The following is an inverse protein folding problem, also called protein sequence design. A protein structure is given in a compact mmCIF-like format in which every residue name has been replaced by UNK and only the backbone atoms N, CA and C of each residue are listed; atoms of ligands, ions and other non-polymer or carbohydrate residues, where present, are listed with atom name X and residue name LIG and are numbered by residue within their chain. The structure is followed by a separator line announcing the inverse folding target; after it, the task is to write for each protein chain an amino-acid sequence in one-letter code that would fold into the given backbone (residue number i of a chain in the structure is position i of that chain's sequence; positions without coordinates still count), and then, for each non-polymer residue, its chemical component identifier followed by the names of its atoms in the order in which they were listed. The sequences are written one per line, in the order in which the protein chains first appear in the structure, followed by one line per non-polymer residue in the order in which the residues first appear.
data_IF_757389018476
#
_entry.id   IF_757389018476
#
_cell.length_a   1.000
_cell.length_b   1.000
_cell.length_c   1.000
_cell.angle_alpha   90.00
_cell.angle_beta   90.00
_cell.angle_gamma   90.00
#
_symmetry.space_group_name_H-M   'P 1'
#
loop_
_entity.id
_entity.type
_entity.pdbx_description
1 polymer ?
#
# COMPACT_ATOMS: atom_id res chain seq x y z
N UNK A 1 -13.60 0.01 -11.56
CA UNK A 1 -13.72 1.39 -10.72
C UNK A 1 -12.67 0.74 -9.27
N UNK A 2 -12.37 1.45 -9.80
CA UNK A 2 -10.79 1.23 -8.24
C UNK A 2 -11.47 2.01 -7.23
N UNK A 3 -12.70 2.92 -6.76
CA UNK A 3 -12.88 4.02 -6.38
C UNK A 3 -12.89 3.40 -4.40
N UNK A 4 -12.50 2.30 -4.29
CA UNK A 4 -12.36 1.98 -2.53
C UNK A 4 -11.49 1.21 -2.42
N UNK A 5 -10.35 1.65 -2.25
CA UNK A 5 -8.50 1.14 -1.42
C UNK A 5 -8.89 1.58 -0.18
N UNK A 6 -8.88 1.09 0.99
CA UNK A 6 -8.81 1.84 2.55
C UNK A 6 -7.65 2.41 2.52
N UNK A 7 -7.91 3.83 3.07
CA UNK A 7 -7.10 5.08 3.58
C UNK A 7 -6.53 4.19 4.74
N UNK A 8 -4.87 4.59 4.53
CA UNK A 8 -4.15 3.94 5.43
C UNK A 8 -4.13 5.22 6.75
N UNK A 9 -4.29 5.26 7.77
CA UNK A 9 -3.93 5.87 8.76
C UNK A 9 -3.04 6.45 9.33
N UNK A 10 -2.48 7.97 9.39
CA UNK A 10 -1.61 8.60 9.54
C UNK A 10 -0.21 7.49 10.24
N UNK A 11 -0.55 7.73 11.41
CA UNK A 11 0.48 6.52 12.34
C UNK A 11 0.81 5.38 11.65
N UNK A 12 0.29 4.70 11.06
CA UNK A 12 0.60 3.90 9.95
C UNK A 12 1.72 3.91 8.94
N UNK A 13 1.57 5.92 8.29
CA UNK A 13 2.37 5.43 7.05
C UNK A 13 3.51 5.88 7.16
N UNK A 14 4.45 5.81 8.14
CA UNK A 14 5.72 6.32 8.97
C UNK A 14 5.96 4.89 9.37
N UNK A 15 5.18 4.75 10.35
CA UNK A 15 5.36 3.37 11.20
C UNK A 15 5.54 2.07 10.59
N UNK A 16 4.58 1.64 9.84
CA UNK A 16 4.54 0.83 9.34
C UNK A 16 4.86 0.44 7.78
N UNK A 17 3.80 1.62 6.52
CA UNK A 17 4.38 1.70 5.33
C UNK A 17 5.50 2.41 4.81
N UNK A 18 6.17 2.93 6.02
CA UNK A 18 7.40 3.62 5.95
C UNK A 18 7.77 4.33 4.83
N UNK A 19 7.06 5.22 4.30
CA UNK A 19 7.01 5.86 3.32
C UNK A 19 8.60 6.66 3.43
N UNK A 20 9.32 6.60 2.03
CA UNK A 20 10.61 7.54 1.91
C UNK A 20 11.59 7.05 2.49
N UNK A 21 11.32 5.72 3.05
CA UNK A 21 12.65 4.99 3.41
C UNK A 21 13.07 3.73 2.39
N UNK A 22 12.73 4.47 1.26
CA UNK A 22 13.14 3.83 0.08
C UNK A 22 12.78 2.24 -0.29
N UNK A 23 14.13 1.24 -0.18
CA UNK A 23 13.61 -0.59 -0.36
C UNK A 23 12.66 -0.55 0.51
N UNK A 24 12.51 -0.09 1.96
CA UNK A 24 11.79 -0.42 2.81
C UNK A 24 10.22 -0.11 2.55
N UNK A 25 10.34 1.04 2.23
CA UNK A 25 8.87 1.17 1.94
C UNK A 25 7.82 0.41 1.21
N UNK A 26 6.67 0.44 2.12
CA UNK A 26 5.37 -0.98 1.54
C UNK A 26 4.96 -0.62 0.15
N UNK A 27 5.42 -1.83 -0.83
CA UNK A 27 4.84 -1.65 -2.04
C UNK A 27 3.79 -1.22 -2.52
N UNK A 28 2.55 -1.58 -1.59
CA UNK A 28 1.30 -1.61 -1.33
C UNK A 28 0.72 0.01 -0.97
N UNK A 29 1.62 0.94 -0.85
CA UNK A 29 1.33 2.16 -0.41
C UNK A 29 0.58 2.97 -1.69
N UNK A 30 -0.14 3.43 -2.05
CA UNK A 30 -0.35 3.90 -3.27
C UNK A 30 -1.20 5.45 -2.71
N UNK A 31 -1.00 6.53 -3.94
CA UNK A 31 -1.68 7.54 -3.65
C UNK A 31 -3.37 7.38 -4.66
N UNK A 32 -3.99 7.75 -3.78
CA UNK A 32 -5.54 7.51 -4.50
C UNK A 32 -6.29 9.34 -4.03
N UNK A 33 -7.77 9.14 -4.42
CA UNK A 33 -8.49 10.12 -4.74
C UNK A 33 -9.18 10.43 -3.07
N UNK A 34 -8.48 9.86 -1.76
CA UNK A 34 -8.77 10.36 -0.67
C UNK A 34 -7.54 9.95 0.49
N UNK A 35 -6.69 10.26 -0.48
CA UNK A 35 -4.95 10.36 0.08
C UNK A 35 -4.11 9.33 0.14
N UNK A 36 -3.66 8.54 0.96
CA UNK A 36 -2.53 7.64 0.63
C UNK A 36 -3.74 6.52 1.26
N UNK A 37 -3.12 5.51 0.44
CA UNK A 37 -4.38 4.30 0.25
C UNK A 37 -3.49 2.70 0.07
N UNK A 38 -4.43 1.87 0.68
CA UNK A 38 -3.56 0.32 0.62
C UNK A 38 -4.22 -0.36 -0.66
N UNK A 39 -3.35 -0.94 -1.43
CA UNK A 39 -3.74 -1.83 -2.77
C UNK A 39 -3.46 -3.03 -2.35
N UNK A 40 -3.25 -3.82 -0.87
CA UNK A 40 -2.74 -4.84 -1.07
C UNK A 40 -3.70 -6.00 -1.22
N UNK A 41 -4.89 -5.83 -0.89
CA UNK A 41 -6.07 -6.41 -0.97
C UNK A 41 -6.72 -6.37 -2.81
N UNK A 42 -6.39 -5.10 -3.12
CA UNK A 42 -6.76 -5.23 -4.74
C UNK A 42 -6.32 -6.62 -5.67
N UNK A 43 -7.04 -6.80 -6.29
CA UNK A 43 -6.61 -7.74 -7.05
C UNK A 43 -5.87 -7.72 -8.13
N UNK A 44 -5.71 -6.45 -8.97
CA UNK A 44 -5.25 -5.87 -10.05
C UNK A 44 -4.15 -5.28 -9.71
N UNK A 45 -4.18 -4.19 -8.35
CA UNK A 45 -2.96 -4.09 -8.17
C UNK A 45 -1.98 -4.54 -7.53
N UNK A 46 -2.80 -5.87 -6.85
CA UNK A 46 -1.30 -6.71 -6.40
C UNK A 46 -0.86 -7.14 -7.55
N UNK A 47 -1.20 -7.82 -8.27
CA UNK A 47 -0.62 -7.86 -9.41
C UNK A 47 0.41 -7.09 -10.15
N UNK A 48 -0.22 -6.06 -10.76
CA UNK A 48 0.55 -5.20 -10.95
C UNK A 48 1.91 -4.38 -10.43
N UNK A 49 1.75 -4.07 -9.25
CA UNK A 49 2.55 -4.21 -7.98
C UNK A 49 3.86 -4.84 -8.40
N UNK A 50 3.26 -6.52 -8.02
CA UNK A 50 4.41 -7.10 -7.32
C UNK A 50 5.22 -7.39 -9.09
N UNK A 51 4.39 -7.61 -10.23
CA UNK A 51 5.13 -7.63 -11.19
C UNK A 51 5.88 -6.12 -11.79
N UNK A 52 5.90 -5.43 -11.43
CA UNK A 52 6.87 -3.75 -11.81
C UNK A 52 8.24 -4.24 -10.32
N UNK A 53 7.83 -4.76 -9.34
CA UNK A 53 8.71 -5.14 -8.51
C UNK A 53 9.67 -6.13 -8.47
N UNK A 54 9.28 -7.15 -9.41
CA UNK A 54 10.19 -8.31 -9.69
C UNK A 54 10.87 -7.96 -11.15
N UNK A 55 9.96 -7.04 -11.60
CA UNK A 55 10.92 -5.75 -12.99
C UNK A 55 11.88 -5.23 -12.53
N UNK A 56 12.44 -5.00 -11.48
CA UNK A 56 13.31 -3.99 -11.07
C UNK A 56 12.91 -2.47 -11.24
N UNK A 57 11.76 -2.18 -11.35
CA UNK A 57 11.28 -0.66 -11.69
C UNK A 57 10.27 0.01 -10.29
N UNK A 58 10.43 -0.07 -9.64
CA UNK A 58 10.23 0.09 -8.35
C UNK A 58 11.24 0.16 -7.25
N UNK A 59 10.83 1.24 -6.52
CA UNK A 59 12.00 1.93 -5.50
C UNK A 59 11.38 1.03 -3.88
N UNK A 60 9.87 1.14 -4.24
CA UNK A 60 9.72 0.24 -2.67
C UNK A 60 9.14 -1.23 -3.02
N UNK A 61 9.80 -2.04 -1.86
CA UNK A 61 10.30 -3.38 -2.22
C UNK A 61 9.45 -4.10 -1.01
N UNK A 62 9.31 -3.28 0.05
CA UNK A 62 8.84 -3.64 1.22
C UNK A 62 6.76 -4.28 1.94
N UNK A 63 6.44 -5.30 2.17
CA UNK A 63 5.65 -5.88 2.53
C UNK A 63 5.15 -6.09 4.21
N UNK A 64 4.86 -4.72 4.72
CA UNK A 64 5.06 -4.87 5.66
C UNK A 64 4.22 -4.93 6.60
N UNK A 65 2.96 -5.74 6.43
CA UNK A 65 1.76 -5.89 7.11
C UNK A 65 0.93 -6.99 6.60
N UNK A 66 -0.72 -7.06 6.88
CA UNK A 66 -1.36 -7.92 6.05
C UNK A 66 -2.29 -7.37 5.36
N UNK A 67 -2.14 -5.79 5.40
CA UNK A 67 -2.95 -5.10 4.82
C UNK A 67 -3.86 -4.50 5.57
N UNK A 68 -5.02 -3.51 4.88
CA UNK A 68 -5.60 -2.57 5.45
C UNK A 68 -7.32 -3.54 4.42
N UNK A 69 -7.93 -3.64 5.20
CA UNK A 69 -9.72 -3.94 4.77
C UNK A 69 -10.45 -2.52 4.85
N UNK A 70 -11.05 -2.52 4.38
CA UNK A 70 -12.43 -1.85 4.54
C UNK A 70 -13.45 -1.24 5.65
N UNK A 71 -13.24 -2.25 6.68
CA UNK A 71 -13.69 -2.79 7.92
C UNK A 71 -13.07 -2.82 9.17
N UNK A 72 -11.56 -2.05 9.22
CA UNK A 72 -10.94 -1.99 10.41
C UNK A 72 -11.13 -0.72 10.64
N UNK A 73 -11.91 -0.16 11.03
CA UNK A 73 -12.53 1.02 11.86
C UNK A 73 -13.15 0.58 12.79
N UNK A 74 -12.71 -0.22 13.91
CA UNK A 74 -13.71 -0.37 15.31
C UNK A 74 -12.49 -0.30 16.30
N UNK A 75 -12.02 0.23 16.99
CA UNK A 75 -11.81 0.93 18.69
C UNK A 75 -11.96 2.37 18.80
#
# INVERSE_FOLDING_TARGET
MYDDLPVIPADRIEAVCKIGQGAACCRFMVGGARGIECAKHDPELFEQINRRVAFGSFSAQGDNCEGLRHDSATA
#
